data_IF_994286015707
#
_entry.id   IF_994286015707
#
_cell.length_a   1.000
_cell.length_b   1.000
_cell.length_c   1.000
_cell.angle_alpha   90.00
_cell.angle_beta   90.00
_cell.angle_gamma   90.00
#
_symmetry.space_group_name_H-M   'P 1'
#
loop_
_entity.id
_entity.type
_entity.pdbx_description
1 polymer ?
#
# COMPACT_ATOMS: atom_id res chain seq x y z
N UNK A 1 16.33 14.93 -0.52
CA UNK A 1 15.92 13.21 -1.10
C UNK A 1 14.28 13.01 -1.28
N UNK A 2 14.17 13.02 -2.52
CA UNK A 2 12.58 13.25 -2.68
C UNK A 2 11.67 11.46 -2.36
N UNK A 3 10.58 11.46 -1.80
CA UNK A 3 10.32 10.36 -1.21
C UNK A 3 8.84 10.16 -1.70
N UNK A 4 8.49 8.98 -2.51
CA UNK A 4 6.98 8.39 -2.78
C UNK A 4 6.70 7.26 -1.95
N UNK A 5 5.76 7.26 -1.12
CA UNK A 5 5.11 5.95 -0.45
C UNK A 5 3.98 5.70 -2.14
N UNK A 6 4.42 4.02 -1.81
CA UNK A 6 3.22 3.83 -2.70
C UNK A 6 2.11 2.55 -1.82
N UNK A 7 1.52 2.48 -1.44
CA UNK A 7 0.21 1.49 -0.70
C UNK A 7 -0.29 0.22 -1.62
N UNK A 8 -0.50 -0.40 -1.42
CA UNK A 8 -1.00 -1.68 -1.72
C UNK A 8 -1.13 -2.89 -0.70
N UNK A 9 -1.99 -3.70 -1.41
CA UNK A 9 -2.08 -4.89 -1.08
C UNK A 9 -1.96 -6.31 -1.38
N UNK A 10 -0.46 -6.09 -1.82
CA UNK A 10 0.48 -7.48 -2.15
C UNK A 10 1.01 -7.88 -1.16
N UNK A 11 0.44 -7.98 0.00
CA UNK A 11 0.67 -8.53 1.13
C UNK A 11 -0.61 -10.07 1.12
N UNK A 12 -1.90 -9.95 0.32
CA UNK A 12 -2.85 -10.67 0.42
C UNK A 12 -2.27 -11.84 -0.87
N UNK A 13 -1.13 -12.05 -1.33
CA UNK A 13 -0.54 -13.36 -2.15
C UNK A 13 -1.27 -13.32 -3.29
N UNK A 14 -2.07 -12.45 -3.78
CA UNK A 14 -3.24 -12.06 -5.18
C UNK A 14 -2.11 -12.02 -6.38
N UNK A 15 -2.32 -12.75 -7.09
CA UNK A 15 -1.40 -12.21 -8.75
C UNK A 15 -1.72 -10.77 -9.23
N UNK A 16 -2.93 -10.31 -8.78
CA UNK A 16 -3.11 -9.10 -9.56
C UNK A 16 -2.51 -7.94 -8.34
N UNK A 17 -2.65 -8.64 -7.29
CA UNK A 17 -2.24 -6.94 -6.10
C UNK A 17 -0.79 -7.72 -5.88
N UNK A 18 -0.05 -8.72 -6.83
CA UNK A 18 1.49 -8.24 -6.55
C UNK A 18 2.18 -7.47 -7.86
N UNK A 19 1.52 -8.25 -8.96
CA UNK A 19 1.91 -7.88 -10.06
C UNK A 19 1.48 -6.03 -10.66
N UNK A 20 0.68 -5.40 -10.43
CA UNK A 20 0.35 -4.15 -10.76
C UNK A 20 1.23 -3.55 -9.69
N UNK A 21 1.65 -3.76 -8.49
CA UNK A 21 2.88 -3.21 -7.60
C UNK A 21 4.02 -2.99 -8.18
N UNK A 22 4.54 -4.45 -8.44
CA UNK A 22 5.76 -4.75 -9.30
C UNK A 22 5.80 -3.91 -10.24
N UNK A 23 4.95 -3.79 -11.20
CA UNK A 23 4.88 -2.82 -12.48
C UNK A 23 4.77 -1.07 -12.19
N UNK A 24 4.06 -1.35 -11.16
CA UNK A 24 4.39 0.58 -10.61
C UNK A 24 6.00 1.00 -10.42
N UNK A 25 6.47 0.08 -9.25
CA UNK A 25 7.62 0.46 -8.61
C UNK A 25 8.86 0.24 -10.07
N UNK A 26 8.61 -0.60 -10.88
CA UNK A 26 9.82 -0.39 -11.88
C UNK A 26 9.79 0.78 -12.80
N UNK A 27 8.35 0.97 -12.99
CA UNK A 27 7.74 2.23 -13.99
C UNK A 27 8.77 3.58 -13.36
N UNK A 28 8.00 3.47 -12.03
CA UNK A 28 8.42 4.40 -11.64
C UNK A 28 10.41 5.12 -10.98
N UNK A 29 10.96 3.57 -11.20
CA UNK A 29 12.08 3.89 -10.71
C UNK A 29 12.75 4.31 -12.10
N UNK A 30 11.97 4.25 -13.42
CA UNK A 30 12.79 4.72 -14.61
C UNK A 30 12.55 6.55 -14.92
N UNK A 31 11.05 6.65 -14.69
CA UNK A 31 10.64 8.08 -14.61
C UNK A 31 11.13 8.73 -13.51
N UNK A 32 11.76 8.18 -12.39
CA UNK A 32 11.76 8.77 -10.99
C UNK A 32 13.06 8.80 -10.68
N UNK A 33 14.43 8.69 -11.07
CA UNK A 33 15.70 8.46 -10.87
C UNK A 33 15.92 8.97 -9.93
N UNK A 34 15.87 10.30 -9.34
CA UNK A 34 15.84 10.75 -8.09
C UNK A 34 15.32 11.08 -6.50
N UNK A 35 14.06 9.93 -6.93
CA UNK A 35 12.88 9.15 -5.92
C UNK A 35 13.49 8.30 -5.17
N UNK A 36 13.42 7.93 -3.54
CA UNK A 36 13.15 7.08 -2.87
C UNK A 36 11.70 6.25 -3.19
N UNK A 37 11.37 4.97 -3.52
CA UNK A 37 9.61 4.75 -3.89
C UNK A 37 9.70 3.54 -2.69
N UNK A 38 9.12 3.34 -1.10
CA UNK A 38 8.98 3.04 -0.43
C UNK A 38 7.35 2.18 -0.60
N UNK A 39 7.52 1.23 -0.79
CA UNK A 39 6.02 0.00 -0.39
C UNK A 39 5.80 -0.26 0.37
N UNK A 40 4.48 0.14 1.18
CA UNK A 40 3.82 -0.17 1.94
C UNK A 40 2.32 -1.08 1.80
N UNK A 41 2.41 -1.89 2.80
CA UNK A 41 1.39 -2.93 2.52
C UNK A 41 0.56 -3.33 4.06
N UNK A 42 -0.60 -4.00 4.64
CA UNK A 42 -1.21 -4.23 5.85
C UNK A 42 -0.26 -5.14 6.23
N UNK A 43 0.65 -5.43 5.78
CA UNK A 43 1.79 -6.84 6.77
C UNK A 43 2.87 -6.09 5.57
N UNK A 44 4.07 -6.58 6.56
CA UNK A 44 5.33 -6.70 5.43
C UNK A 44 5.57 -8.06 4.77
N UNK A 45 5.91 -7.73 3.83
CA UNK A 45 5.75 -8.88 2.92
C UNK A 45 7.05 -8.72 1.24
N UNK A 46 6.97 -9.86 0.18
CA UNK A 46 7.57 -9.51 -0.47
C UNK A 46 7.18 -10.48 -2.01
N UNK A 47 7.18 -9.07 -2.67
CA UNK A 47 6.95 -9.95 -4.36
C UNK A 47 7.69 -9.85 -4.90
N UNK A 48 8.37 -10.31 -5.43
CA UNK A 48 9.69 -10.95 -6.71
C UNK A 48 10.57 -10.28 -5.83
N UNK A 49 11.36 -9.15 -6.61
CA UNK A 49 12.31 -8.29 -6.20
C UNK A 49 11.97 -7.20 -4.91
N UNK A 50 10.87 -6.98 -5.08
CA UNK A 50 10.36 -5.79 -4.00
C UNK A 50 10.06 -6.22 -2.56
N UNK A 51 10.45 -5.84 -1.66
CA UNK A 51 10.17 -5.81 -0.38
C UNK A 51 8.73 -4.47 0.08
N UNK A 52 7.90 -5.02 0.59
CA UNK A 52 7.21 -4.64 1.04
C UNK A 52 7.01 -4.41 2.94
N UNK A 53 7.02 -2.93 3.34
CA UNK A 53 7.16 -2.08 4.67
C UNK A 53 5.75 -2.77 5.16
N UNK A 54 5.87 -2.67 6.44
CA UNK A 54 4.37 -2.55 7.35
C UNK A 54 3.88 -1.11 7.20
N UNK A 55 2.81 -1.16 6.87
CA UNK A 55 2.01 0.51 6.86
C UNK A 55 1.67 0.76 8.36
N UNK A 56 2.29 1.92 8.29
CA UNK A 56 1.77 3.10 9.57
C UNK A 56 1.60 4.15 9.13
N UNK A 57 0.44 4.94 9.75
CA UNK A 57 -0.11 6.37 9.16
C UNK A 57 1.34 7.04 9.64
N UNK A 58 1.59 7.27 10.54
CA UNK A 58 2.46 8.23 11.26
C UNK A 58 3.29 8.38 10.16
N UNK A 59 4.16 7.53 9.35
CA UNK A 59 5.15 7.61 8.36
C UNK A 59 4.97 8.30 7.29
N UNK A 60 3.67 8.24 6.85
CA UNK A 60 2.84 8.86 5.78
C UNK A 60 3.30 10.39 5.67
N UNK A 61 3.51 11.56 6.64
CA UNK A 61 3.61 12.67 7.06
C UNK A 61 5.38 12.89 6.26
N UNK A 62 5.62 11.76 6.20
CA UNK A 62 7.55 11.80 5.70
C UNK A 62 7.72 11.65 4.25
N UNK A 63 6.29 11.54 3.33
CA UNK A 63 6.72 11.36 1.60
C UNK A 63 6.18 12.48 1.09
N UNK A 64 7.09 12.65 -0.17
CA UNK A 64 6.49 14.24 -0.93
C UNK A 64 4.95 13.61 -1.89
N UNK A 65 4.85 12.45 -1.92
CA UNK A 65 3.57 12.19 -2.85
C UNK A 65 3.49 10.72 -2.06
N UNK A 66 1.82 10.17 -2.09
CA UNK A 66 1.31 9.12 -1.44
C UNK A 66 0.75 8.35 -2.58
N UNK A 67 0.47 7.23 -3.42
CA UNK A 67 0.26 6.57 -4.42
C UNK A 67 -0.25 5.50 -3.91
N UNK A 68 -1.45 4.82 -4.05
CA UNK A 68 -2.57 3.67 -3.84
C UNK A 68 -2.06 3.26 -5.91
N UNK A 69 -1.42 2.07 -5.01
CA UNK A 69 -1.35 0.92 -6.66
C UNK A 69 -2.56 -0.05 -6.48
N UNK A 70 -3.42 0.04 -7.38
CA UNK A 70 -4.57 -1.42 -7.50
C UNK A 70 -5.71 -0.69 -7.26
N UNK A 71 -7.08 -2.04 -7.54
CA UNK A 71 -8.36 -1.48 -7.58
C UNK A 71 -9.05 -2.85 -7.22
N UNK A 72 -9.63 -2.74 -6.74
CA UNK A 72 -11.34 -2.91 -6.60
C UNK A 72 -11.76 -2.85 -5.36
N UNK A 73 -13.28 -1.97 -4.97
CA UNK A 73 -14.20 -2.64 -3.67
C UNK A 73 -13.70 -2.28 -2.40
N UNK A 74 -12.88 -1.60 -1.86
CA UNK A 74 -12.64 -1.53 -0.55
C UNK A 74 -13.02 -1.09 0.74
N UNK A 75 -14.88 -0.70 0.31
CA UNK A 75 -15.77 -0.68 1.39
C UNK A 75 -16.81 -2.05 1.89
N UNK A 76 -17.19 -2.70 0.77
CA UNK A 76 -17.69 -3.62 0.62
C UNK A 76 -16.94 -5.06 1.35
N UNK A 77 -15.55 -5.00 1.29
CA UNK A 77 -14.22 -6.10 1.53
C UNK A 77 -14.24 -5.84 2.59
N UNK A 78 -13.65 -5.34 3.55
CA UNK A 78 -13.21 -5.26 5.45
C UNK A 78 -14.32 -6.16 6.04
N UNK A 79 -15.38 -6.44 6.02
CA UNK A 79 -16.03 -7.04 6.70
C UNK A 79 -16.37 -8.16 6.26
N UNK A 80 -16.86 -8.48 4.86
CA UNK A 80 -16.99 -10.17 4.10
C UNK A 80 -15.69 -10.51 3.51
N UNK A 81 -14.75 -9.59 3.05
CA UNK A 81 -13.59 -10.68 2.50
C UNK A 81 -12.47 -10.70 3.49
N UNK A 82 -11.77 -9.39 3.43
CA UNK A 82 -10.23 -9.08 3.88
C UNK A 82 -10.35 -9.53 5.36
N UNK A 83 -11.39 -8.99 6.01
CA UNK A 83 -11.55 -9.96 7.95
C UNK A 83 -11.26 -11.53 8.07
N UNK A 84 -11.71 -12.12 6.84
CA UNK A 84 -11.77 -13.49 6.93
C UNK A 84 -9.90 -14.20 6.64
N UNK A 85 -8.98 -13.02 5.83
CA UNK A 85 -7.75 -13.29 5.22
C UNK A 85 -7.08 -12.53 6.47
N UNK A 86 -6.91 -11.56 6.71
CA UNK A 86 -6.30 -11.16 7.81
C UNK A 86 -6.66 -11.26 8.89
N UNK A 87 -7.69 -11.69 9.74
CA UNK A 87 -7.83 -12.08 11.12
C UNK A 87 -6.99 -13.08 11.10
N UNK A 88 -6.39 -14.70 10.52
CA UNK A 88 -5.62 -15.76 10.46
C UNK A 88 -4.07 -15.38 10.37
N UNK A 89 -3.74 -14.32 9.55
CA UNK A 89 -2.26 -13.64 9.29
C UNK A 89 -1.86 -13.17 10.57
N UNK A 90 -3.11 -12.08 11.60
CA UNK A 90 -2.39 -11.14 11.98
C UNK A 90 -2.58 -11.79 13.98
N UNK A 91 -3.71 -13.37 13.79
CA UNK A 91 -4.02 -14.02 15.14
C UNK A 91 -5.43 -12.83 15.60
N UNK A 92 -6.07 -12.53 14.95
CA UNK A 92 -6.99 -11.82 15.57
C UNK A 92 -6.18 -10.02 15.98
N UNK A 93 -5.35 -9.55 15.42
CA UNK A 93 -4.86 -8.38 16.00
C UNK A 93 -4.30 -7.15 14.88
N UNK A 94 -5.61 -6.51 14.57
CA UNK A 94 -5.18 -5.79 13.26
C UNK A 94 -5.58 -4.71 14.15
N UNK A 95 -4.44 -3.84 13.97
CA UNK A 95 -4.68 -2.13 14.54
C UNK A 95 -5.00 -1.15 14.23
N UNK A 96 -5.69 -1.53 12.47
CA UNK A 96 -6.35 -0.87 11.78
C UNK A 96 -7.21 -1.80 10.66
N UNK A 97 -8.30 -1.02 10.51
CA UNK A 97 -9.21 -1.70 9.24
C UNK A 97 -7.91 -1.84 7.98
N UNK A 98 -8.56 -3.12 7.12
CA UNK A 98 -7.57 -3.05 6.03
C UNK A 98 -8.01 -2.13 4.70
N UNK A 99 -9.09 -1.50 5.08
CA UNK A 99 -9.22 -0.53 3.83
C UNK A 99 -8.67 0.97 4.44
N UNK A 100 -8.29 1.35 5.62
CA UNK A 100 -7.68 2.32 6.48
C UNK A 100 -5.64 2.79 5.29
N UNK A 101 -5.41 1.91 4.53
CA UNK A 101 -4.83 1.82 3.81
C UNK A 101 -5.16 2.80 2.62
N UNK A 102 -6.27 2.70 2.36
CA UNK A 102 -6.67 3.60 1.39
C UNK A 102 -7.72 4.83 1.33
N UNK A 103 -8.15 4.95 2.80
CA UNK A 103 -8.96 5.87 3.10
C UNK A 103 -8.29 7.04 3.77
N UNK A 104 -7.19 6.48 5.23
CA UNK A 104 -6.34 7.22 5.93
C UNK A 104 -5.25 8.45 5.08
N UNK A 105 -5.17 7.84 4.19
CA UNK A 105 -4.22 9.05 3.53
C UNK A 105 -5.34 9.93 2.43
N UNK A 106 -6.90 10.22 2.47
CA UNK A 106 -7.51 11.35 2.12
C UNK A 106 -7.41 12.32 2.94
N UNK A 107 -6.92 12.24 4.41
CA UNK A 107 -7.29 13.51 5.58
C UNK A 107 -5.76 14.05 5.28
N UNK A 108 -4.32 13.75 4.59
CA UNK A 108 -3.22 14.10 5.21
C UNK A 108 -3.18 15.72 3.66
N UNK A 109 -2.81 16.38 4.76
CA UNK A 109 -2.35 17.87 3.72
C UNK A 109 -0.81 17.70 2.93
N UNK A 110 -1.19 16.61 1.96
CA UNK A 110 0.15 16.36 1.37
C UNK A 110 -0.18 16.80 -0.10
N UNK A 111 0.94 17.49 -0.70
CA UNK A 111 1.37 17.93 -1.93
C UNK A 111 0.20 17.18 -3.07
N UNK A 112 0.64 15.86 -3.50
CA UNK A 112 0.01 15.28 -4.39
C UNK A 112 -0.40 14.21 -3.67
N UNK A 113 -1.63 13.31 -4.81
CA UNK A 113 -2.81 12.39 -4.32
C UNK A 113 -3.49 11.51 -5.43
N UNK A 114 -2.75 10.26 -5.86
CA UNK A 114 -3.25 9.98 -7.05
C UNK A 114 -4.02 8.19 -6.34
N UNK A 115 -4.87 7.89 -7.31
CA UNK A 115 -5.12 6.49 -7.05
C UNK A 115 -5.53 5.98 -8.61
N UNK A 116 -5.24 4.60 -9.03
CA UNK A 116 -5.08 4.16 -10.41
C UNK A 116 -5.83 2.55 -10.17
#
# INVERSE_FOLDING_TARGET
>A
MKKLAMLTFADIDNYGDTFFPYVFVEEMKKRLPGYTIDVLANQACNFGPVTCEKYNLEQLTQYDAVVLAGGEVVHDFDVGVWNSIYYPMTKGNLDFAPSDIVFNWMDLNIPFKAWF
#
